data_IF_510245626571
#
_entry.id   IF_510245626571
#
_cell.length_a   1.000
_cell.length_b   1.000
_cell.length_c   1.000
_cell.angle_alpha   90.00
_cell.angle_beta   90.00
_cell.angle_gamma   90.00
#
_symmetry.space_group_name_H-M   'P 1'
#
loop_
_entity.id
_entity.type
_entity.pdbx_description
1 polymer ?
#
# COMPACT_ATOMS: atom_id res chain seq x y z
N UNK A 1 7.62 -7.77 -15.51
CA UNK A 1 6.32 -7.42 -14.79
C UNK A 1 6.57 -8.88 -14.06
N UNK A 2 6.99 -8.99 -12.46
CA UNK A 2 6.57 -10.20 -11.40
C UNK A 2 5.23 -10.21 -10.78
N UNK A 3 4.95 -11.94 -10.62
CA UNK A 3 3.58 -12.36 -9.41
C UNK A 3 3.85 -11.49 -8.74
N UNK A 4 2.90 -10.63 -8.09
CA UNK A 4 2.96 -10.20 -6.40
C UNK A 4 1.66 -10.60 -5.54
N UNK A 5 0.81 -11.05 -6.31
CA UNK A 5 -0.30 -11.99 -5.35
C UNK A 5 -0.31 -12.79 -4.20
N UNK A 6 0.67 -13.27 -3.80
CA UNK A 6 1.49 -13.57 -2.56
C UNK A 6 1.77 -12.53 -1.65
N UNK A 7 2.46 -11.46 -1.72
CA UNK A 7 2.77 -10.17 -1.41
C UNK A 7 1.10 -8.92 -0.82
N UNK A 8 0.59 -9.35 -1.90
CA UNK A 8 -0.89 -8.79 -1.65
C UNK A 8 -1.98 -9.79 -0.37
N UNK A 9 -1.25 -10.59 -0.57
CA UNK A 9 -2.49 -11.44 0.00
C UNK A 9 -1.65 -11.65 1.20
N UNK A 10 -0.38 -11.63 1.83
CA UNK A 10 0.15 -11.09 2.72
C UNK A 10 0.06 -9.71 3.97
N UNK A 11 -0.09 -9.17 2.87
CA UNK A 11 -0.24 -7.20 3.47
C UNK A 11 -1.99 -7.32 3.64
N UNK A 12 -2.87 -7.84 2.98
CA UNK A 12 -4.17 -8.14 3.78
C UNK A 12 -4.36 -9.05 4.55
N UNK A 13 -3.84 -10.10 5.04
CA UNK A 13 -3.99 -10.79 6.18
C UNK A 13 -2.83 -10.10 7.60
N UNK A 14 -2.48 -9.54 7.39
CA UNK A 14 -1.76 -8.26 8.15
C UNK A 14 -2.45 -7.30 8.83
N UNK A 15 -3.11 -6.47 7.56
CA UNK A 15 -4.35 -5.80 7.75
C UNK A 15 -3.46 -4.36 7.38
N UNK A 16 -2.10 -4.64 6.87
CA UNK A 16 -1.39 -3.27 5.91
C UNK A 16 -2.01 -2.62 4.85
N UNK A 17 -3.07 -3.08 4.31
CA UNK A 17 -3.77 -2.96 3.42
C UNK A 17 -5.20 -3.05 3.25
N UNK A 18 -6.18 -2.35 2.31
CA UNK A 18 -8.22 -3.13 2.45
C UNK A 18 -8.19 -2.73 0.89
N UNK A 19 -9.06 -3.64 0.55
CA UNK A 19 -9.93 -3.37 -0.67
C UNK A 19 -10.86 -2.03 -0.16
N UNK A 20 -10.81 -0.99 -0.89
CA UNK A 20 -11.16 0.02 -1.59
C UNK A 20 -12.34 0.23 -2.43
N UNK A 21 -12.63 -0.38 -2.97
CA UNK A 21 -13.28 -0.33 -4.10
C UNK A 21 -13.27 -1.24 -5.42
N UNK A 22 -13.76 -1.26 -6.46
CA UNK A 22 -13.37 -1.54 -8.19
C UNK A 22 -13.29 -0.84 -8.83
N UNK A 23 -12.48 -0.73 -9.98
CA UNK A 23 -12.34 0.07 -10.74
C UNK A 23 -13.34 -0.13 -11.89
N UNK A 24 -14.17 0.78 -12.39
CA UNK A 24 -15.22 0.68 -13.52
C UNK A 24 -14.23 0.36 -15.01
N UNK A 25 -13.20 -0.52 -15.41
CA UNK A 25 -12.99 -0.61 -16.02
C UNK A 25 -12.88 -2.31 -16.39
N UNK A 26 -13.08 -2.92 -17.86
CA UNK A 26 -12.70 -4.34 -18.05
C UNK A 26 -11.89 -4.70 -16.95
N UNK A 27 -12.86 -5.96 -16.91
CA UNK A 27 -12.11 -7.11 -15.75
C UNK A 27 -12.73 -6.61 -14.18
N UNK A 28 -12.95 -5.08 -14.12
CA UNK A 28 -13.16 -4.66 -12.76
C UNK A 28 -12.40 -4.80 -11.91
N UNK A 29 -11.30 -4.27 -11.68
CA UNK A 29 -10.36 -4.86 -10.75
C UNK A 29 -10.39 -4.21 -9.45
N UNK A 30 -9.52 -5.22 -8.58
CA UNK A 30 -10.16 -4.88 -6.89
C UNK A 30 -8.71 -3.28 -7.10
N UNK A 31 -9.88 -2.43 -6.50
CA UNK A 31 -8.63 -1.27 -5.84
C UNK A 31 -8.25 -1.55 -4.57
N UNK A 32 -7.42 -0.78 -4.07
CA UNK A 32 -6.39 -1.23 -2.73
C UNK A 32 -6.21 -0.01 -2.09
N UNK A 33 -6.23 0.08 -0.83
CA UNK A 33 -5.86 1.21 -0.32
C UNK A 33 -5.22 0.91 1.29
N UNK A 34 -4.16 2.03 1.93
CA UNK A 34 -3.87 1.57 3.32
C UNK A 34 -5.24 1.40 4.46
N UNK A 35 -4.56 1.07 5.39
CA UNK A 35 -5.51 1.13 7.06
C UNK A 35 -4.81 1.81 7.96
N UNK A 36 -5.46 2.41 8.70
CA UNK A 36 -4.74 3.04 10.36
C UNK A 36 -3.57 2.01 10.88
N UNK A 37 -3.95 0.76 11.02
CA UNK A 37 -2.61 -0.31 11.01
C UNK A 37 -1.36 -0.25 10.09
N UNK A 38 -1.76 0.25 9.05
CA UNK A 38 -0.47 0.27 8.29
C UNK A 38 0.06 2.00 8.90
N UNK A 39 -0.41 3.11 9.24
CA UNK A 39 0.46 4.43 10.20
C UNK A 39 0.85 3.75 11.16
N UNK A 40 -0.05 3.16 12.13
CA UNK A 40 0.37 2.54 13.27
C UNK A 40 1.95 1.58 12.66
N UNK A 41 1.59 0.37 12.20
CA UNK A 41 3.17 0.13 11.67
C UNK A 41 4.47 0.72 11.08
N UNK A 42 4.05 2.11 10.51
CA UNK A 42 5.23 2.68 10.12
C UNK A 42 5.31 3.92 11.14
N UNK A 43 5.02 3.73 12.39
CA UNK A 43 4.77 5.24 13.10
C UNK A 43 4.03 6.64 12.73
N UNK A 44 3.57 6.68 11.75
CA UNK A 44 2.63 7.84 11.31
C UNK A 44 1.50 8.07 11.56
N UNK A 45 1.70 9.60 11.95
CA UNK A 45 0.43 10.10 11.85
C UNK A 45 -1.19 10.17 11.09
N UNK A 46 -0.09 10.34 10.18
CA UNK A 46 -1.27 10.30 8.50
C UNK A 46 -0.54 10.33 7.51
N UNK A 47 -1.02 9.88 6.29
CA UNK A 47 -0.31 9.73 4.71
C UNK A 47 0.64 11.13 4.65
N UNK A 48 0.84 12.19 5.14
CA UNK A 48 1.34 13.71 4.41
C UNK A 48 3.21 13.44 4.70
N UNK A 49 2.96 12.35 6.06
CA UNK A 49 4.29 12.16 7.04
C UNK A 49 4.77 11.30 6.07
N UNK A 50 4.48 10.63 4.75
CA UNK A 50 5.15 9.85 3.83
C UNK A 50 6.12 10.54 3.60
N UNK A 51 7.82 9.77 3.62
CA UNK A 51 8.83 10.27 2.68
C UNK A 51 8.18 10.76 1.46
N UNK A 52 8.72 11.43 0.97
CA UNK A 52 8.48 12.10 -0.75
C UNK A 52 9.38 11.09 -1.26
N UNK A 53 8.87 10.68 -2.89
CA UNK A 53 9.56 9.87 -3.74
C UNK A 53 11.45 9.80 -3.33
N UNK A 54 11.86 11.64 -3.48
CA UNK A 54 13.30 11.55 -3.40
C UNK A 54 13.75 11.34 -2.31
N UNK A 55 13.42 11.54 -1.32
CA UNK A 55 13.95 10.92 0.35
C UNK A 55 14.17 9.05 -0.04
N UNK A 56 13.06 8.63 -0.57
CA UNK A 56 13.46 7.22 -0.82
C UNK A 56 14.60 6.47 -1.63
N UNK A 57 14.93 7.73 -2.46
CA UNK A 57 15.95 6.99 -3.60
C UNK A 57 17.04 6.48 -2.64
N UNK A 58 17.68 4.83 -2.83
CA UNK A 58 18.77 4.60 -2.55
C UNK A 58 20.19 5.53 -2.58
N UNK A 59 19.97 6.64 -2.95
CA UNK A 59 21.28 7.28 -2.64
C UNK A 59 21.80 8.04 -1.45
N UNK A 60 20.98 7.78 -0.33
CA UNK A 60 20.64 8.88 0.53
C UNK A 60 20.42 8.25 1.85
N UNK A 61 21.05 6.83 1.83
CA UNK A 61 20.70 5.77 2.77
C UNK A 61 22.10 5.39 3.00
#
# INVERSE_FOLDING_TARGET
GVNSDGIVRNLLERRLIRIVGKKEAPGRPLLYGTTREFLMFFGLKDLTELPTLRELSPEEL
#
